data_IF_454834546387
#
_entry.id   IF_454834546387
#
_cell.length_a   1.000
_cell.length_b   1.000
_cell.length_c   1.000
_cell.angle_alpha   90.00
_cell.angle_beta   90.00
_cell.angle_gamma   90.00
#
_symmetry.space_group_name_H-M   'P 1'
#
loop_
_entity.id
_entity.type
_entity.pdbx_description
1 polymer ?
#
# COMPACT_ATOMS: atom_id res chain seq x y z
N UNK A 1 -6.51 15.55 -13.43
CA UNK A 1 -6.10 14.19 -14.16
C UNK A 1 -5.64 13.41 -13.04
N UNK A 2 -6.88 11.92 -12.86
CA UNK A 2 -5.95 11.26 -12.21
C UNK A 2 -4.84 10.50 -12.33
N UNK A 3 -3.99 10.14 -11.67
CA UNK A 3 -2.16 10.08 -12.38
C UNK A 3 -2.24 8.39 -11.54
N UNK A 4 -3.54 7.36 -12.93
CA UNK A 4 -3.18 6.00 -12.88
C UNK A 4 -1.99 5.58 -12.65
N UNK A 5 -1.24 5.15 -11.85
CA UNK A 5 -0.35 4.52 -11.23
C UNK A 5 -0.25 2.82 -11.24
N UNK A 6 0.13 2.07 -12.26
CA UNK A 6 0.27 0.41 -11.91
C UNK A 6 1.00 -0.35 -10.54
N UNK A 7 -0.42 -0.77 -10.22
CA UNK A 7 -0.05 -1.41 -9.00
C UNK A 7 0.16 -2.88 -8.60
N UNK A 8 0.73 -3.51 -8.46
CA UNK A 8 0.93 -5.08 -8.50
C UNK A 8 0.79 -5.29 -7.01
N UNK A 9 -0.31 -6.18 -7.03
CA UNK A 9 -0.59 -6.86 -5.23
C UNK A 9 -0.55 -7.92 -5.16
N UNK A 10 0.32 -8.93 -3.77
CA UNK A 10 1.03 -9.85 -3.35
C UNK A 10 0.64 -10.38 -2.57
N UNK A 11 0.40 -11.36 -2.31
CA UNK A 11 -0.17 -11.90 -0.39
C UNK A 11 0.67 -12.23 0.14
N UNK A 12 2.50 -12.33 -0.18
CA UNK A 12 3.65 -11.56 0.79
C UNK A 12 4.41 -11.09 -0.07
N UNK A 13 5.38 -10.88 1.06
CA UNK A 13 6.47 -9.98 0.22
C UNK A 13 7.52 -10.63 -0.63
N UNK A 14 7.35 -11.64 -1.24
CA UNK A 14 7.82 -12.29 -2.07
C UNK A 14 6.71 -12.30 -3.43
N UNK A 15 8.08 -11.98 -4.75
CA UNK A 15 7.46 -11.69 -5.98
C UNK A 15 7.01 -13.19 -6.38
N UNK A 16 7.04 -14.46 -5.86
CA UNK A 16 6.19 -15.77 -6.56
C UNK A 16 4.93 -15.42 -5.76
N UNK A 17 4.09 -14.49 -4.94
CA UNK A 17 2.68 -14.26 -4.24
C UNK A 17 2.26 -13.20 -5.26
N UNK A 18 2.11 -12.87 -6.77
CA UNK A 18 1.69 -12.36 -7.38
C UNK A 18 0.55 -12.60 -7.96
N UNK A 19 -0.74 -11.65 -6.81
CA UNK A 19 -2.11 -11.64 -7.68
C UNK A 19 -2.62 -11.32 -8.70
N UNK A 20 -2.36 -9.73 -8.39
CA UNK A 20 -2.95 -9.05 -9.67
C UNK A 20 -2.80 -7.63 -10.28
N UNK A 21 -2.81 -6.99 -11.25
CA UNK A 21 -2.54 -5.55 -11.56
C UNK A 21 -3.49 -4.90 -11.77
N UNK A 22 -3.41 -3.33 -10.64
CA UNK A 22 -4.92 -2.87 -10.97
C UNK A 22 -4.22 -1.15 -11.07
N UNK A 23 -4.83 -0.34 -11.59
CA UNK A 23 -4.74 1.35 -11.68
C UNK A 23 -5.49 1.42 -10.32
N UNK A 24 -4.46 2.91 -10.00
CA UNK A 24 -4.89 3.19 -8.80
C UNK A 24 -4.27 4.52 -8.61
N UNK A 25 -4.63 5.69 -7.85
CA UNK A 25 -3.98 6.97 -7.61
C UNK A 25 -3.34 6.95 -6.37
N UNK A 26 -2.01 6.63 -6.71
CA UNK A 26 -0.71 6.81 -6.12
C UNK A 26 -0.43 8.27 -5.68
N UNK A 27 -0.25 8.54 -4.13
CA UNK A 27 -0.43 10.13 -3.46
C UNK A 27 0.95 9.92 -2.55
N UNK A 28 1.92 10.65 -1.91
CA UNK A 28 2.45 10.81 -0.95
C UNK A 28 1.63 11.27 -0.23
N UNK A 29 2.13 10.56 1.08
CA UNK A 29 1.24 10.86 2.22
C UNK A 29 2.69 10.97 3.62
N UNK A 30 1.84 11.27 4.48
CA UNK A 30 2.61 11.69 5.71
C UNK A 30 1.94 11.48 7.30
N UNK A 31 2.02 10.59 7.74
CA UNK A 31 1.67 10.12 9.38
C UNK A 31 2.69 9.10 9.88
N UNK A 32 3.61 9.58 10.64
CA UNK A 32 4.63 8.60 11.82
C UNK A 32 3.61 8.12 12.79
N UNK A 33 3.43 7.05 13.53
CA UNK A 33 2.58 6.21 14.37
C UNK A 33 3.92 6.18 15.15
N UNK A 34 3.68 6.39 16.53
CA UNK A 34 4.88 6.34 17.37
C UNK A 34 4.37 4.97 18.59
N UNK A 35 4.98 4.12 18.84
CA UNK A 35 4.62 3.16 19.70
C UNK A 35 5.38 3.89 21.37
N UNK A 36 4.55 3.35 22.04
CA UNK A 36 5.00 3.36 23.17
C UNK A 36 6.47 3.31 24.12
N UNK A 37 7.01 2.61 23.57
CA UNK A 37 8.57 1.88 23.26
C UNK A 37 9.25 2.69 22.87
N UNK A 38 9.32 3.66 21.85
CA UNK A 38 10.19 4.61 21.31
C UNK A 38 10.02 4.25 19.71
N UNK A 39 9.43 3.25 19.00
CA UNK A 39 9.46 3.08 17.80
C UNK A 39 8.19 3.88 17.33
N UNK A 40 9.47 4.41 15.86
CA UNK A 40 8.62 4.90 14.73
C UNK A 40 8.21 4.60 13.73
N UNK A 41 6.91 4.21 13.22
CA UNK A 41 6.54 3.88 11.51
C UNK A 41 6.04 4.85 10.88
N UNK A 42 6.89 5.23 9.39
CA UNK A 42 6.20 6.38 8.90
C UNK A 42 5.37 5.66 7.77
N UNK A 43 4.34 5.87 7.66
CA UNK A 43 3.58 6.27 6.33
C UNK A 43 3.38 6.86 5.47
N UNK A 44 3.91 6.93 4.28
CA UNK A 44 4.83 7.89 3.22
C UNK A 44 3.78 7.70 1.99
N UNK A 45 2.69 7.34 2.16
CA UNK A 45 2.26 7.26 0.62
C UNK A 45 0.53 6.52 1.33
N UNK A 46 -0.47 6.74 0.30
CA UNK A 46 -1.68 6.65 0.43
C UNK A 46 -2.44 6.24 -1.35
N UNK A 47 -3.14 5.18 -1.51
CA UNK A 47 -3.74 4.66 -2.87
C UNK A 47 -5.30 4.95 -2.46
N UNK A 48 -5.92 5.61 -3.72
CA UNK A 48 -7.11 5.08 -3.62
C UNK A 48 -7.32 4.03 -5.50
N UNK A 49 -8.31 3.82 -4.66
CA UNK A 49 -8.61 2.61 -5.78
C UNK A 49 -10.22 1.71 -5.37
N UNK A 50 -10.68 1.53 -6.49
CA UNK A 50 -12.07 0.61 -6.77
C UNK A 50 -11.71 -0.55 -5.60
N UNK A 51 -12.87 -0.68 -4.77
CA UNK A 51 -13.25 -1.82 -3.97
C UNK A 51 -12.83 -3.25 -4.63
N UNK A 52 -11.71 -3.69 -3.76
CA UNK A 52 -10.83 -4.81 -4.71
C UNK A 52 -11.03 -6.07 -3.13
N UNK A 53 -11.67 -7.06 -3.57
CA UNK A 53 -11.68 -8.60 -2.59
C UNK A 53 -9.89 -8.69 -2.38
N UNK A 54 -9.36 -9.00 -3.45
CA UNK A 54 -7.18 -8.82 -2.93
C UNK A 54 -6.90 -7.85 -2.21
N UNK A 55 -7.31 -7.05 -1.77
CA UNK A 55 -6.68 -5.98 -1.32
C UNK A 55 -7.13 -6.08 0.43
N UNK A 56 -6.20 -6.42 1.07
CA UNK A 56 -6.35 -6.30 2.75
C UNK A 56 -5.56 -5.88 3.25
N UNK A 57 -4.87 -6.18 4.90
CA UNK A 57 -3.98 -5.46 5.86
C UNK A 57 -3.08 -6.38 5.54
N UNK A 58 -3.20 -7.73 4.84
CA UNK A 58 -1.97 -8.88 4.55
C UNK A 58 -1.28 -8.67 3.42
N UNK A 59 -1.44 -7.83 2.41
CA UNK A 59 -1.75 -7.40 1.27
C UNK A 59 -0.19 -6.42 1.28
N UNK A 60 0.49 -7.06 -0.05
CA UNK A 60 1.59 -5.81 -0.29
C UNK A 60 1.41 -5.49 -1.76
N UNK A 61 1.89 -4.03 -1.64
CA UNK A 61 1.66 -3.54 -3.18
C UNK A 61 3.52 -3.60 -3.91
N UNK A 62 3.83 -3.36 -5.06
CA UNK A 62 4.58 -2.95 -5.31
C UNK A 62 4.37 -1.89 -6.50
N UNK A 63 5.15 -0.55 -6.64
CA UNK A 63 4.42 0.60 -7.29
C UNK A 63 6.11 1.44 -8.00
N UNK A 64 6.22 0.81 -9.14
CA UNK A 64 7.22 2.30 -9.72
C UNK A 64 8.62 1.37 -9.56
N UNK A 65 8.56 -0.15 -8.88
CA UNK A 65 9.76 -1.09 -8.43
C UNK A 65 10.13 -0.52 -7.30
N UNK A 66 9.34 -0.09 -6.04
CA UNK A 66 9.56 -0.19 -5.19
C UNK A 66 8.22 -0.81 -4.39
N UNK A 67 8.94 -1.67 -2.82
CA UNK A 67 7.56 -2.56 -2.27
C UNK A 67 6.73 -1.30 -1.50
N UNK A 68 5.65 -2.00 -0.81
CA UNK A 68 4.93 -0.99 0.39
C UNK A 68 3.84 -2.49 0.70
N UNK A 69 4.07 -2.39 2.10
CA UNK A 69 2.75 -3.06 2.94
C UNK A 69 1.42 -1.85 3.13
N UNK A 70 0.83 -2.85 3.39
CA UNK A 70 -0.17 -1.93 3.25
C UNK A 70 -0.99 -1.94 4.79
N UNK A 71 -0.79 -1.03 5.61
CA UNK A 71 -0.70 -0.62 7.15
C UNK A 71 -2.46 -0.95 7.95
N UNK A 72 -3.22 -0.18 6.43
CA UNK A 72 -4.68 0.11 6.92
C UNK A 72 -5.38 0.34 5.62
N UNK A 73 -6.68 -0.07 5.77
CA UNK A 73 -7.50 0.54 4.82
C UNK A 73 -9.02 0.86 5.13
N UNK A 74 -9.26 1.62 4.37
CA UNK A 74 -10.57 2.40 4.75
C UNK A 74 -11.54 2.50 3.60
N UNK A 75 -12.15 1.42 3.97
CA UNK A 75 -13.18 1.45 3.25
C UNK A 75 -14.63 2.54 2.80
N UNK A 76 -14.63 3.14 1.74
CA UNK A 76 -15.76 4.14 1.85
C UNK A 76 -16.45 3.49 0.69
N UNK A 77 -17.82 4.12 0.63
CA UNK A 77 -18.93 3.59 -0.10
C UNK A 77 -18.62 3.13 -1.93
N UNK A 78 -17.88 3.90 -2.62
CA UNK A 78 -17.19 3.51 -3.81
C UNK A 78 -16.32 2.91 -3.93
N UNK A 79 -15.15 3.21 -2.82
CA UNK A 79 -13.43 3.43 -3.05
C UNK A 79 -13.01 2.46 -1.97
N UNK A 80 -11.74 1.88 -2.08
CA UNK A 80 -10.65 1.95 -0.87
C UNK A 80 -9.98 3.06 -1.13
N UNK A 81 -9.46 3.73 0.27
CA UNK A 81 -8.26 4.38 0.58
C UNK A 81 -7.30 3.35 1.41
N UNK A 82 -6.33 3.25 0.76
CA UNK A 82 -5.36 2.17 1.23
C UNK A 82 -3.78 2.88 2.24
N UNK A 83 -3.39 2.79 2.94
CA UNK A 83 -2.51 2.99 3.86
C UNK A 83 -0.89 2.30 3.70
N UNK A 84 0.35 2.96 3.12
CA UNK A 84 0.85 2.08 2.66
C UNK A 84 2.45 2.60 3.68
N UNK A 85 3.08 1.40 4.06
CA UNK A 85 4.77 1.67 4.43
C UNK A 85 5.32 1.31 3.42
N UNK A 86 6.41 2.14 3.52
CA UNK A 86 7.61 1.43 1.87
C UNK A 86 8.60 0.81 2.93
N UNK A 87 8.68 -0.53 1.94
CA UNK A 87 9.47 -1.54 2.37
C UNK A 87 11.20 -1.06 2.25
N UNK A 88 11.87 -0.70 3.62
CA UNK A 88 13.55 -1.15 3.39
C UNK A 88 14.08 -1.81 2.46
N UNK A 89 14.40 -2.27 1.17
CA UNK A 89 15.47 -3.28 0.96
C UNK A 89 16.31 -3.43 2.35
N UNK A 90 16.28 -4.60 2.58
CA UNK A 90 17.47 -5.36 3.59
C UNK A 90 18.89 -5.57 2.69
N UNK A 91 19.23 -4.97 2.89
CA UNK A 91 20.71 -5.13 2.42
C UNK A 91 21.52 -5.84 3.09
#
# INVERSE_FOLDING_TARGET
MFNDSLVKIYSSPDSASYIKSIYADFQPYTKSIVFEDGFQIDITNRLFCDTDSSINKDSYFEIEGEKYKVMDLKKWDDHFEVYLYKLKRQV
#
